data_IF_132613767938
#
_entry.id   IF_132613767938
#
_cell.length_a   1.000
_cell.length_b   1.000
_cell.length_c   1.000
_cell.angle_alpha   90.00
_cell.angle_beta   90.00
_cell.angle_gamma   90.00
#
_symmetry.space_group_name_H-M   'P 1'
#
loop_
_entity.id
_entity.type
_entity.pdbx_description
1 polymer ?
#
# COMPACT_ATOMS: atom_id res chain seq x y z
N UNK A 1 -17.32 -4.19 -5.80
CA UNK A 1 -17.02 -2.72 -7.04
C UNK A 1 -15.74 -2.46 -6.75
N UNK A 2 -14.90 -2.89 -7.60
CA UNK A 2 -13.26 -2.97 -7.65
C UNK A 2 -12.85 -1.49 -7.68
N UNK A 3 -13.08 -0.39 -6.84
CA UNK A 3 -12.80 0.44 -6.60
C UNK A 3 -11.01 1.21 -6.55
N UNK A 4 -10.67 0.65 -8.10
CA UNK A 4 -9.23 1.74 -8.78
C UNK A 4 -9.21 2.94 -7.94
N UNK A 5 -8.11 3.89 -7.49
CA UNK A 5 -7.85 5.17 -7.32
C UNK A 5 -8.55 6.26 -8.63
N UNK A 6 -8.70 5.55 -9.61
CA UNK A 6 -9.44 6.29 -10.94
C UNK A 6 -10.58 7.11 -10.73
N UNK A 7 -10.54 7.86 -11.26
CA UNK A 7 -11.82 8.41 -11.01
C UNK A 7 -12.17 8.52 -12.93
N UNK A 8 -13.34 7.96 -13.29
CA UNK A 8 -13.87 7.07 -13.91
C UNK A 8 -14.80 8.12 -14.56
N UNK A 9 -14.94 8.37 -16.24
CA UNK A 9 -15.89 9.06 -17.25
C UNK A 9 -16.00 8.24 -18.36
N UNK A 10 -17.26 8.72 -18.65
CA UNK A 10 -17.99 8.30 -19.53
C UNK A 10 -18.76 9.41 -20.46
N UNK A 11 -17.77 9.39 -21.75
CA UNK A 11 -18.58 10.43 -23.23
C UNK A 11 -19.89 9.56 -23.52
N UNK A 12 -21.01 10.34 -23.62
CA UNK A 12 -22.26 10.51 -23.76
C UNK A 12 -22.09 9.59 -25.43
N UNK A 13 -23.00 8.44 -25.60
CA UNK A 13 -22.47 7.86 -27.08
C UNK A 13 -21.22 6.80 -27.43
N UNK A 14 -20.45 6.73 -26.41
CA UNK A 14 -19.21 6.23 -26.35
C UNK A 14 -19.59 4.45 -25.85
N UNK A 15 -18.67 3.48 -26.82
CA UNK A 15 -18.77 2.33 -26.08
C UNK A 15 -18.15 1.55 -24.15
N UNK A 16 -17.10 2.62 -24.30
CA UNK A 16 -16.53 2.59 -22.95
C UNK A 16 -16.43 3.58 -22.14
N UNK A 17 -15.53 3.96 -20.92
CA UNK A 17 -14.82 4.75 -20.25
C UNK A 17 -13.40 4.91 -19.86
N UNK A 18 -13.22 5.96 -19.66
CA UNK A 18 -12.03 6.14 -19.22
C UNK A 18 -11.57 6.64 -18.17
N UNK A 19 -10.09 6.06 -17.13
CA UNK A 19 -10.34 6.09 -15.73
C UNK A 19 -8.83 7.44 -16.16
N UNK A 20 -8.94 8.55 -15.02
CA UNK A 20 -7.71 9.07 -14.79
C UNK A 20 -7.32 9.13 -13.32
N UNK A 21 -5.78 8.58 -13.25
CA UNK A 21 -5.16 8.29 -12.05
C UNK A 21 -4.53 9.29 -11.36
N UNK A 22 -4.69 10.34 -10.80
CA UNK A 22 -4.22 11.84 -10.18
C UNK A 22 -3.32 11.08 -8.59
N UNK A 23 -1.68 10.41 -9.15
CA UNK A 23 -1.36 9.87 -8.11
C UNK A 23 -0.48 11.44 -7.55
N UNK A 24 -0.45 12.47 -7.57
CA UNK A 24 0.26 13.47 -6.77
C UNK A 24 -0.68 14.87 -6.81
N UNK A 25 -1.54 14.83 -7.47
CA UNK A 25 -2.47 16.04 -7.47
C UNK A 25 -3.49 15.85 -6.55
N UNK A 26 -4.30 14.47 -6.19
CA UNK A 26 -5.18 14.35 -5.64
C UNK A 26 -4.87 12.72 -5.11
N UNK A 27 -4.48 12.68 -3.82
CA UNK A 27 -4.03 11.53 -2.91
C UNK A 27 -4.93 11.10 -2.71
N UNK A 28 -5.25 9.53 -3.54
CA UNK A 28 -6.16 8.47 -3.16
C UNK A 28 -5.83 7.85 -1.19
N UNK A 29 -4.74 8.61 -1.19
CA UNK A 29 -3.70 7.73 0.09
C UNK A 29 -4.68 7.45 0.86
N UNK A 30 -5.76 8.62 1.66
CA UNK A 30 -6.52 8.43 2.61
C UNK A 30 -7.20 7.77 2.77
N UNK A 31 -7.77 6.98 1.62
CA UNK A 31 -9.11 6.19 1.50
C UNK A 31 -8.33 4.42 0.92
N UNK A 32 -6.89 4.37 0.55
CA UNK A 32 -6.08 3.32 0.24
C UNK A 32 -6.20 2.50 1.06
N UNK A 33 -6.58 1.55 1.27
CA UNK A 33 -6.75 0.10 1.31
C UNK A 33 -5.87 -1.15 1.71
N UNK A 34 -5.34 -0.77 0.16
CA UNK A 34 -4.12 -1.16 -0.58
C UNK A 34 -3.23 -2.43 0.80
N UNK A 35 -2.66 -3.09 1.00
CA UNK A 35 -1.44 -3.62 1.54
C UNK A 35 -1.01 -4.37 0.53
N UNK A 36 0.46 -4.94 0.84
CA UNK A 36 1.32 -5.80 -0.13
C UNK A 36 2.02 -6.19 0.46
N UNK A 37 2.38 -8.04 0.22
CA UNK A 37 3.24 -8.97 -0.05
C UNK A 37 4.45 -8.95 -0.62
N UNK A 38 5.28 -8.75 -0.19
CA UNK A 38 6.81 -8.63 -0.88
C UNK A 38 6.89 -10.05 -1.41
N UNK A 39 7.64 -10.40 -2.48
CA UNK A 39 8.06 -11.49 -2.91
C UNK A 39 9.68 -12.17 -1.40
N UNK A 40 9.95 -11.35 -0.88
CA UNK A 40 10.15 -12.07 0.14
C UNK A 40 10.06 -12.33 1.69
N UNK A 41 8.78 -11.59 1.26
CA UNK A 41 7.92 -12.09 2.62
C UNK A 41 7.49 -10.88 3.42
N UNK A 42 7.90 -9.61 3.26
CA UNK A 42 7.32 -8.22 3.98
C UNK A 42 5.87 -8.20 4.02
N UNK A 43 5.33 -8.13 4.81
CA UNK A 43 3.91 -7.06 4.98
C UNK A 43 3.97 -5.69 4.95
N UNK A 44 3.33 -4.71 3.60
CA UNK A 44 4.01 -3.37 3.51
C UNK A 44 2.64 -2.77 3.57
N UNK A 45 2.12 -1.68 4.64
CA UNK A 45 1.36 -1.14 4.86
C UNK A 45 1.02 -0.15 3.77
N UNK A 46 2.52 0.27 2.84
CA UNK A 46 2.21 1.42 1.64
C UNK A 46 3.43 0.91 0.86
N UNK A 47 3.02 1.54 -0.59
CA UNK A 47 3.70 0.93 -1.67
C UNK A 47 4.96 1.47 -1.67
N UNK A 48 4.74 3.15 -0.97
CA UNK A 48 5.89 4.15 -1.98
C UNK A 48 6.39 4.61 -0.09
N UNK A 49 6.13 3.54 0.80
CA UNK A 49 6.74 3.85 2.43
C UNK A 49 7.57 2.83 2.66
N UNK A 50 8.74 2.59 3.21
CA UNK A 50 9.41 1.71 3.90
C UNK A 50 9.03 1.29 5.24
N UNK A 51 8.95 2.64 6.20
CA UNK A 51 8.32 2.18 7.50
C UNK A 51 6.97 1.76 7.63
N UNK A 52 7.25 0.88 8.94
CA UNK A 52 6.09 -0.08 9.44
C UNK A 52 6.10 -1.41 8.54
N UNK A 53 7.06 -1.85 8.01
CA UNK A 53 6.90 -3.74 7.81
C UNK A 53 6.95 -4.75 8.31
N UNK A 54 6.16 -5.64 8.49
CA UNK A 54 6.48 -6.40 8.97
C UNK A 54 7.05 -7.85 8.47
N UNK A 55 7.92 -8.48 8.88
CA UNK A 55 8.14 -9.45 8.20
C UNK A 55 7.49 -11.27 8.66
N UNK A 56 6.40 -11.23 7.59
CA UNK A 56 5.35 -12.19 7.57
C UNK A 56 6.03 -13.84 7.79
N UNK A 57 6.96 -14.04 6.57
CA UNK A 57 8.08 -14.79 6.49
C UNK A 57 8.35 -15.79 7.61
N UNK A 58 9.12 -14.94 8.50
CA UNK A 58 10.28 -15.49 9.46
C UNK A 58 9.37 -15.50 10.29
N UNK A 59 8.00 -14.94 10.64
CA UNK A 59 7.32 -15.10 11.87
C UNK A 59 6.14 -15.91 11.61
N UNK A 60 5.93 -16.54 10.18
CA UNK A 60 5.36 -17.55 9.76
C UNK A 60 6.04 -18.98 10.27
N UNK A 61 7.58 -19.19 9.81
CA UNK A 61 8.62 -19.83 9.56
C UNK A 61 9.01 -20.45 11.26
N UNK A 62 9.08 -19.41 12.23
CA UNK A 62 9.33 -19.27 13.74
C UNK A 62 8.16 -20.09 14.40
N UNK A 63 6.91 -20.27 13.62
CA UNK A 63 6.17 -20.90 14.78
C UNK A 63 5.59 -19.80 15.56
N UNK A 64 5.30 -18.76 15.47
CA UNK A 64 4.17 -17.41 16.29
C UNK A 64 2.52 -18.15 15.36
N UNK A 65 2.16 -18.00 16.99
CA UNK A 65 0.72 -18.32 17.56
C UNK A 65 0.20 -17.17 16.51
N UNK A 66 -1.07 -18.28 15.67
CA UNK A 66 -1.65 -17.02 15.16
C UNK A 66 -2.64 -15.54 15.74
N UNK A 67 -2.73 -15.82 16.77
CA UNK A 67 -3.44 -15.12 17.94
C UNK A 67 -2.15 -13.82 17.75
N UNK A 68 -0.69 -13.84 17.82
CA UNK A 68 0.39 -12.52 18.35
C UNK A 68 0.52 -12.23 16.68
N UNK A 69 0.23 -12.86 15.49
CA UNK A 69 0.78 -12.36 14.55
C UNK A 69 -0.39 -11.97 13.97
N UNK A 70 -1.93 -12.19 14.20
CA UNK A 70 -2.69 -11.26 14.05
C UNK A 70 -2.73 -10.11 14.44
N UNK A 71 -2.38 -9.80 15.84
CA UNK A 71 -2.28 -8.71 16.83
C UNK A 71 -1.05 -7.53 16.19
N UNK A 72 0.06 -8.20 15.44
CA UNK A 72 1.26 -7.21 14.88
C UNK A 72 0.87 -7.34 13.69
N UNK A 73 -0.13 -8.02 12.46
CA UNK A 73 -0.85 -7.45 11.09
C UNK A 73 -1.94 -6.06 11.80
N UNK A 74 -2.70 -6.54 12.93
CA UNK A 74 -3.95 -5.62 13.52
C UNK A 74 -2.65 -4.10 13.65
N UNK A 75 -1.78 -4.02 14.20
CA UNK A 75 -0.94 -3.02 14.87
C UNK A 75 -0.17 -1.61 13.34
N UNK A 76 -0.12 -2.85 12.26
CA UNK A 76 0.23 -2.57 11.12
C UNK A 76 -0.92 -1.98 10.40
N UNK A 77 -2.06 -2.13 10.40
CA UNK A 77 -3.32 -1.99 9.78
C UNK A 77 -3.91 -0.55 10.40
N UNK A 78 -3.14 -0.45 11.84
CA UNK A 78 -4.02 0.96 12.39
C UNK A 78 -2.90 1.67 12.50
N UNK A 79 -1.69 1.35 12.16
CA UNK A 79 -0.19 2.51 11.44
C UNK A 79 -0.72 3.00 10.13
N UNK A 80 -1.53 2.32 9.43
CA UNK A 80 -1.52 2.89 7.72
C UNK A 80 -2.12 4.11 7.59
N UNK A 81 -3.20 4.22 8.52
CA UNK A 81 -3.85 6.54 8.11
C UNK A 81 -2.58 7.02 9.01
N UNK A 82 -1.59 7.02 9.22
CA UNK A 82 -0.80 7.95 9.83
C UNK A 82 0.41 8.04 8.78
N UNK A 83 0.27 6.42 7.77
CA UNK A 83 1.64 6.29 6.99
C UNK A 83 1.23 7.31 5.63
N UNK A 84 -0.04 6.90 5.72
CA UNK A 84 -1.45 7.27 4.20
C UNK A 84 -1.05 9.33 4.52
N UNK A 85 -1.50 9.61 5.18
CA UNK A 85 -1.63 10.83 6.00
C UNK A 85 -0.47 11.89 6.10
N UNK A 86 0.34 11.24 7.11
CA UNK A 86 1.27 11.87 7.36
C UNK A 86 2.90 11.92 6.66
N UNK A 87 2.97 10.99 6.24
CA UNK A 87 4.22 10.10 5.90
C UNK A 87 4.03 10.25 4.35
N UNK A 88 3.24 11.27 3.63
CA UNK A 88 2.56 10.89 2.47
C UNK A 88 3.79 10.82 1.00
N UNK A 89 4.22 11.96 1.72
CA UNK A 89 5.23 12.67 0.88
C UNK A 89 6.67 11.87 1.27
N UNK A 90 6.89 11.41 2.13
CA UNK A 90 8.54 10.43 2.98
C UNK A 90 9.23 10.17 1.31
N UNK A 91 8.60 9.40 0.61
CA UNK A 91 9.28 8.40 -0.10
C UNK A 91 9.41 9.72 -1.18
N UNK A 92 8.69 10.57 -1.38
CA UNK A 92 9.17 11.17 -2.80
C UNK A 92 10.22 12.13 -2.21
N UNK A 93 10.18 12.48 -0.89
CA UNK A 93 11.07 13.98 -0.80
C UNK A 93 12.31 13.31 -0.34
N UNK A 94 12.15 12.36 0.54
CA UNK A 94 13.65 11.68 1.02
C UNK A 94 14.49 10.66 -0.24
N UNK A 95 13.77 10.85 -1.36
CA UNK A 95 14.47 10.29 -2.90
C UNK A 95 14.82 8.65 -2.12
N UNK A 96 14.98 8.39 -0.50
CA UNK A 96 15.49 7.05 -0.54
C UNK A 96 14.91 6.20 -0.36
N UNK A 97 14.40 5.40 -1.31
CA UNK A 97 13.81 4.27 -1.28
C UNK A 97 15.00 2.94 -1.17
N UNK A 98 14.91 2.13 -0.18
CA UNK A 98 16.12 0.92 -0.35
C UNK A 98 15.72 0.29 -1.36
N UNK A 99 14.15 0.14 -1.56
CA UNK A 99 13.87 -1.38 -3.10
C UNK A 99 13.35 -0.17 -3.99
N UNK A 100 13.22 -1.00 -5.23
CA UNK A 100 12.63 -0.42 -6.15
C UNK A 100 11.29 -1.03 -6.41
N UNK A 101 10.18 -0.82 -7.01
CA UNK A 101 8.69 -1.24 -7.43
C UNK A 101 8.88 -2.75 -7.68
N UNK A 102 9.50 -3.01 -8.84
CA UNK A 102 10.17 -4.60 -9.26
C UNK A 102 11.04 -5.57 -8.38
N UNK A 103 11.28 -5.05 -6.92
CA UNK A 103 11.46 -5.60 -6.14
C UNK A 103 11.06 -6.00 -5.00
N UNK A 104 9.72 -5.58 -5.21
CA UNK A 104 8.16 -5.26 -3.95
C UNK A 104 7.07 -5.87 -4.72
N UNK A 105 7.66 -6.74 -6.03
CA UNK A 105 6.04 -7.26 -6.26
C UNK A 105 5.95 -6.29 -7.59
N UNK A 106 6.14 -5.61 -8.38
CA UNK A 106 5.90 -4.83 -9.31
C UNK A 106 5.76 -3.55 -9.08
#
# INVERSE_FOLDING_TARGET
TGSGPADVFRIPGAKGTLGFISQMSECFCDRCNRMRLSADGWLRPCLLNETGQLDLRSALRSGTLPADLREQVRSLVLLKPEINYKQRQAGTIAGAYSRTMSQIGG
#
